data_IF_804871472726
#
_entry.id   IF_804871472726
#
_cell.length_a   1.000
_cell.length_b   1.000
_cell.length_c   1.000
_cell.angle_alpha   90.00
_cell.angle_beta   90.00
_cell.angle_gamma   90.00
#
_symmetry.space_group_name_H-M   'P 1'
#
loop_
_entity.id
_entity.type
_entity.pdbx_description
1 polymer ?
#
# COMPACT_ATOMS: atom_id res chain seq x y z
N UNK A 1 19.55 9.28 -9.23
CA UNK A 1 19.98 8.11 -7.99
C UNK A 1 18.45 7.66 -7.76
N UNK A 2 18.40 6.46 -7.88
CA UNK A 2 17.62 5.80 -7.89
C UNK A 2 16.75 5.71 -7.00
N UNK A 3 15.87 6.15 -6.63
CA UNK A 3 14.72 6.08 -5.16
C UNK A 3 13.89 4.81 -5.00
N UNK A 4 13.97 4.00 -3.87
CA UNK A 4 13.30 2.48 -3.51
C UNK A 4 12.38 3.21 -2.14
N UNK A 5 11.29 3.27 -2.58
CA UNK A 5 9.69 3.59 -1.59
C UNK A 5 9.53 2.13 -1.27
N UNK A 6 9.58 1.76 0.15
CA UNK A 6 9.31 0.77 1.01
C UNK A 6 7.85 0.94 2.04
N UNK A 7 7.03 0.34 1.52
CA UNK A 7 5.87 0.68 2.16
C UNK A 7 5.21 -0.55 2.70
N UNK A 8 5.69 -0.19 4.37
CA UNK A 8 5.09 -1.26 5.17
C UNK A 8 3.66 -0.77 5.62
N UNK A 9 2.82 -1.92 5.32
CA UNK A 9 1.54 -1.55 4.88
C UNK A 9 0.43 -2.19 6.31
N UNK A 10 -0.02 -1.03 7.19
CA UNK A 10 -0.87 -1.50 8.14
C UNK A 10 -2.79 -1.23 7.74
N UNK A 11 -3.49 -2.13 7.61
CA UNK A 11 -4.76 -1.77 7.01
C UNK A 11 -5.45 -1.47 8.02
N UNK A 12 -6.91 -0.49 8.00
CA UNK A 12 -7.54 -0.85 8.96
C UNK A 12 -9.00 -0.44 8.74
N UNK A 13 -9.91 -1.26 9.26
CA UNK A 13 -11.48 -1.48 8.86
C UNK A 13 -12.48 0.11 8.45
N UNK A 14 -11.93 1.16 9.21
CA UNK A 14 -11.90 2.76 8.24
C UNK A 14 -10.81 3.64 8.04
N UNK A 15 -11.02 4.58 7.27
CA UNK A 15 -10.16 5.62 6.70
C UNK A 15 -9.66 5.99 7.83
N UNK A 16 -8.37 6.13 7.85
CA UNK A 16 -7.45 6.81 9.09
C UNK A 16 -7.51 8.27 8.77
N UNK A 17 -7.14 9.09 9.88
CA UNK A 17 -7.52 10.25 9.95
C UNK A 17 -6.39 10.89 8.74
N UNK A 18 -6.19 12.65 8.72
CA UNK A 18 -5.25 13.35 7.89
C UNK A 18 -3.97 12.84 8.13
N UNK A 19 -3.88 13.10 9.63
CA UNK A 19 -2.08 12.57 9.91
C UNK A 19 -1.63 11.47 10.31
N UNK A 20 -2.23 10.45 9.43
CA UNK A 20 -1.82 9.49 9.33
C UNK A 20 -0.35 9.36 8.97
N UNK A 21 0.49 8.03 8.93
CA UNK A 21 1.89 7.83 8.70
C UNK A 21 1.39 7.41 7.14
N UNK A 22 2.18 7.50 6.53
CA UNK A 22 2.13 6.43 5.00
C UNK A 22 2.15 5.14 5.02
N UNK A 23 1.10 4.40 4.38
CA UNK A 23 0.98 3.17 3.91
C UNK A 23 0.33 2.38 5.15
N UNK A 24 -1.11 3.53 5.81
CA UNK A 24 -1.57 3.26 6.86
C UNK A 24 -2.75 3.48 6.58
N UNK A 25 -3.74 2.80 6.32
CA UNK A 25 -5.45 3.23 6.26
C UNK A 25 -6.17 2.66 5.61
N UNK A 26 -7.37 2.39 4.70
CA UNK A 26 -7.47 1.27 3.58
C UNK A 26 -7.09 1.51 2.66
N UNK A 27 -7.38 0.62 1.95
CA UNK A 27 -6.76 0.36 0.28
C UNK A 27 -7.21 1.78 -0.87
N UNK A 28 -7.74 2.40 -0.89
CA UNK A 28 -7.90 3.62 -1.08
C UNK A 28 -6.60 4.37 -0.83
N UNK A 29 -6.41 4.93 0.75
CA UNK A 29 -5.80 6.11 1.20
C UNK A 29 -4.00 4.88 1.39
N UNK A 30 -3.82 3.56 0.98
CA UNK A 30 -2.75 2.90 0.46
C UNK A 30 -2.99 3.22 -1.04
N UNK A 31 -3.51 3.19 -1.96
CA UNK A 31 -3.60 3.47 -3.17
C UNK A 31 -3.00 4.88 -3.31
N UNK A 32 -3.81 5.83 -2.59
CA UNK A 32 -2.89 7.46 -2.72
C UNK A 32 -1.50 7.60 -2.89
N UNK A 33 -1.06 6.72 -1.54
CA UNK A 33 -0.19 6.62 -0.58
C UNK A 33 0.76 6.41 -2.34
N UNK A 34 0.58 5.27 -2.94
CA UNK A 34 1.78 4.75 -3.96
C UNK A 34 1.67 5.65 -5.19
N UNK A 35 0.53 6.47 -5.27
CA UNK A 35 0.92 7.35 -6.25
C UNK A 35 1.27 8.58 -5.96
N UNK A 36 1.43 9.22 -4.68
CA UNK A 36 2.49 10.07 -3.83
C UNK A 36 3.80 9.88 -4.13
N UNK A 37 4.36 8.64 -3.71
CA UNK A 37 5.37 8.16 -4.13
C UNK A 37 5.74 7.55 -5.32
N UNK A 38 4.98 7.37 -6.63
CA UNK A 38 5.55 7.63 -8.14
C UNK A 38 5.34 9.28 -8.19
N UNK A 39 4.41 10.16 -7.91
CA UNK A 39 4.92 11.47 -8.43
C UNK A 39 5.56 12.22 -7.74
N UNK A 40 6.41 11.86 -6.55
CA UNK A 40 7.81 12.02 -5.98
C UNK A 40 9.07 11.53 -6.36
N UNK A 41 8.80 10.70 -7.66
CA UNK A 41 10.01 10.50 -8.55
C UNK A 41 10.61 8.84 -7.75
N UNK A 42 9.77 8.16 -7.26
CA UNK A 42 10.15 7.04 -7.03
C UNK A 42 10.17 5.87 -8.12
N UNK A 43 11.50 5.48 -8.40
CA UNK A 43 11.87 4.52 -9.50
C UNK A 43 11.12 2.96 -9.06
N UNK A 44 11.39 2.63 -7.62
CA UNK A 44 10.58 1.72 -7.58
C UNK A 44 9.93 1.32 -6.42
N UNK A 45 8.80 0.98 -6.36
CA UNK A 45 7.99 0.69 -4.29
C UNK A 45 8.16 -0.79 -4.38
N UNK A 46 8.44 -0.92 -3.57
CA UNK A 46 8.20 -2.95 -2.55
C UNK A 46 7.42 -2.46 -1.70
N UNK A 47 6.08 -3.09 -1.80
CA UNK A 47 4.84 -2.95 -0.42
C UNK A 47 5.10 -4.19 -0.20
N UNK A 48 5.59 -4.18 1.28
CA UNK A 48 5.56 -5.18 2.68
C UNK A 48 4.30 -5.56 3.53
N UNK A 49 3.15 -6.49 2.63
CA UNK A 49 2.53 -6.88 3.68
C UNK A 49 2.62 -8.24 4.51
N UNK A 50 1.88 -8.06 5.74
CA UNK A 50 2.07 -8.59 7.09
C UNK A 50 0.87 -9.71 7.12
N UNK A 51 1.15 -10.66 7.76
CA UNK A 51 0.10 -10.77 8.06
C UNK A 51 -0.31 -10.46 9.67
N UNK A 52 -1.27 -8.93 9.54
CA UNK A 52 -1.88 -8.59 10.76
C UNK A 52 -3.32 -8.33 10.76
N UNK A 53 -3.94 -7.91 12.10
CA UNK A 53 -5.47 -8.18 12.09
C UNK A 53 -6.54 -8.14 11.16
N UNK A 54 -6.23 -7.78 10.17
CA UNK A 54 -6.99 -7.80 8.75
C UNK A 54 -6.73 -8.45 8.12
N UNK A 55 -5.26 -9.44 8.04
CA UNK A 55 -4.77 -10.43 6.96
C UNK A 55 -4.94 -11.54 7.66
N UNK A 56 -5.61 -12.67 7.42
CA UNK A 56 -5.64 -13.66 8.54
C UNK A 56 -4.88 -14.89 7.81
N UNK A 57 -4.74 -14.89 6.59
CA UNK A 57 -3.99 -16.40 5.70
C UNK A 57 -3.63 -15.46 4.52
N UNK A 58 -2.56 -16.59 4.12
CA UNK A 58 -1.33 -16.23 2.80
C UNK A 58 -2.06 -16.21 1.69
N UNK A 59 -3.44 -16.77 1.48
CA UNK A 59 -4.50 -16.51 0.39
C UNK A 59 -4.98 -14.83 0.40
N UNK A 60 -5.34 -14.72 1.22
CA UNK A 60 -5.98 -12.87 1.14
C UNK A 60 -4.70 -11.94 1.17
N UNK A 61 -3.18 -12.64 1.63
CA UNK A 61 -2.54 -10.96 1.44
C UNK A 61 -2.18 -11.36 -0.49
N UNK A 62 -2.00 -12.47 -0.90
CA UNK A 62 -1.86 -12.61 -2.06
C UNK A 62 -3.01 -11.71 -2.84
N UNK A 63 -4.07 -12.23 -2.49
CA UNK A 63 -5.28 -11.01 -3.21
C UNK A 63 -5.15 -10.16 -3.25
N UNK A 64 -4.99 -9.41 -2.18
CA UNK A 64 -4.84 -7.74 -1.61
C UNK A 64 -3.35 -7.30 -2.59
N UNK A 65 -2.31 -8.33 -2.69
CA UNK A 65 -0.93 -7.75 -3.46
C UNK A 65 -1.31 -7.86 -4.90
N UNK A 66 -2.30 -8.53 -5.49
CA UNK A 66 -2.63 -8.55 -6.66
C UNK A 66 -3.62 -7.42 -6.87
N UNK A 67 -4.65 -6.80 -5.99
CA UNK A 67 -5.24 -6.31 -5.87
C UNK A 67 -4.95 -4.90 -6.00
N UNK A 68 -3.91 -4.67 -4.97
CA UNK A 68 -2.58 -3.40 -5.62
C UNK A 68 -1.88 -3.37 -6.62
N UNK A 69 -1.61 -4.04 -6.84
CA UNK A 69 -0.80 -4.19 -8.50
C UNK A 69 -2.01 -3.60 -9.69
N UNK A 70 -2.82 -4.36 -9.57
CA UNK A 70 -3.71 -4.32 -10.92
C UNK A 70 -4.45 -3.04 -10.83
N UNK A 71 -4.68 -2.45 -9.68
CA UNK A 71 -5.45 -1.30 -9.46
C UNK A 71 -3.94 -0.14 -9.80
N UNK A 72 -2.74 -0.37 -9.07
CA UNK A 72 -1.61 0.40 -9.57
C UNK A 72 -1.37 0.43 -11.28
N UNK A 73 -1.47 -0.50 -11.97
CA UNK A 73 -1.45 -0.43 -13.10
C UNK A 73 -2.34 -0.09 -14.57
N UNK A 74 -3.83 0.11 -13.68
CA UNK A 74 -4.56 0.78 -14.22
C UNK A 74 -4.80 2.45 -14.22
N UNK A 75 -4.00 2.96 -13.73
CA UNK A 75 -3.98 4.94 -13.00
C UNK A 75 -3.05 5.00 -14.23
#
# INVERSE_FOLDING_TARGET
MEMVVVGNVTFTGRPAGPDRSPFIGTLDQIMDDIHTAAEAGADELIVDLNLQGWSTSTRQMLETAVEIRERAAAS
#
